data_IF_586402907536
#
_entry.id   IF_586402907536
#
_cell.length_a   1.000
_cell.length_b   1.000
_cell.length_c   1.000
_cell.angle_alpha   90.00
_cell.angle_beta   90.00
_cell.angle_gamma   90.00
#
_symmetry.space_group_name_H-M   'P 1'
#
loop_
_entity.id
_entity.type
_entity.pdbx_description
1 polymer ?
#
# COMPACT_ATOMS: atom_id res chain seq x y z
N UNK A 1 -25.52 28.83 -23.24
CA UNK A 1 -24.80 30.12 -23.05
C UNK A 1 -23.16 30.27 -23.55
N UNK A 2 -23.17 30.60 -24.78
CA UNK A 2 -21.87 30.83 -25.50
C UNK A 2 -20.82 32.08 -24.19
N UNK A 3 -20.26 31.33 -23.38
CA UNK A 3 -19.56 32.35 -22.58
C UNK A 3 -17.95 33.17 -22.89
N UNK A 4 -18.60 34.40 -23.23
CA UNK A 4 -17.48 35.59 -24.18
C UNK A 4 -15.93 35.00 -24.17
N UNK A 5 -15.23 35.36 -25.10
CA UNK A 5 -13.76 35.19 -24.94
C UNK A 5 -13.38 35.62 -24.27
N UNK A 6 -11.85 34.62 -23.69
CA UNK A 6 -11.07 35.84 -22.42
C UNK A 6 -9.63 37.07 -23.27
N UNK A 7 -9.91 38.28 -22.55
CA UNK A 7 -9.00 38.94 -23.35
C UNK A 7 -7.40 37.86 -23.56
N UNK A 8 -6.57 38.77 -24.11
CA UNK A 8 -5.33 37.90 -24.95
C UNK A 8 -4.86 37.75 -23.47
N UNK A 9 -4.78 39.06 -22.45
CA UNK A 9 -3.48 38.82 -21.23
C UNK A 9 -4.40 37.95 -20.08
N UNK A 10 -5.36 37.92 -20.16
CA UNK A 10 -6.40 36.69 -19.34
C UNK A 10 -6.20 35.54 -19.99
N UNK A 11 -6.23 35.18 -21.09
CA UNK A 11 -5.47 33.93 -21.97
C UNK A 11 -4.30 33.27 -21.06
N UNK A 12 -3.09 34.44 -21.23
CA UNK A 12 -2.26 33.86 -21.19
C UNK A 12 -1.69 33.44 -19.26
N UNK A 13 -2.55 34.54 -18.84
CA UNK A 13 -2.18 34.07 -17.22
C UNK A 13 -2.96 32.45 -16.96
N UNK A 14 -4.18 32.62 -17.69
CA UNK A 14 -5.20 31.33 -17.51
C UNK A 14 -3.99 29.57 -18.17
N UNK A 15 -2.90 30.10 -19.16
CA UNK A 15 -2.42 28.82 -19.71
C UNK A 15 -1.48 28.51 -18.15
N UNK A 16 -0.60 29.47 -17.48
CA UNK A 16 -0.01 29.81 -16.93
C UNK A 16 -0.74 28.88 -15.36
N UNK A 17 -1.53 29.54 -14.84
CA UNK A 17 -2.57 28.73 -14.01
C UNK A 17 -2.81 27.37 -13.78
N UNK A 18 -3.07 26.88 -14.90
CA UNK A 18 -3.50 25.68 -15.70
C UNK A 18 -2.34 24.34 -15.04
N UNK A 19 -0.53 25.13 -15.95
CA UNK A 19 0.01 24.36 -15.45
C UNK A 19 0.36 24.10 -14.38
N UNK A 20 0.04 24.71 -13.25
CA UNK A 20 0.32 24.89 -11.79
C UNK A 20 -0.64 23.94 -11.05
N UNK A 21 -2.21 24.18 -11.56
CA UNK A 21 -3.13 24.09 -10.72
C UNK A 21 -2.83 22.24 -10.17
N UNK A 22 -3.00 21.38 -11.00
CA UNK A 22 -2.64 20.72 -10.48
C UNK A 22 -1.74 19.29 -9.98
N UNK A 23 -0.36 20.39 -10.91
CA UNK A 23 0.91 19.28 -9.64
C UNK A 23 0.88 20.29 -8.39
N UNK A 24 0.58 21.16 -7.92
CA UNK A 24 0.16 22.21 -6.65
C UNK A 24 -0.78 21.42 -5.68
N UNK A 25 -2.26 20.79 -6.38
CA UNK A 25 -3.42 20.09 -5.72
C UNK A 25 -2.99 18.56 -5.26
N UNK A 26 -2.20 18.00 -6.38
CA UNK A 26 -0.77 16.89 -5.71
C UNK A 26 -0.14 16.63 -5.00
N UNK A 27 0.64 18.11 -4.57
CA UNK A 27 1.76 18.43 -4.19
C UNK A 27 1.61 18.73 -2.66
N UNK A 28 0.07 19.58 -2.59
CA UNK A 28 -0.31 19.85 -1.27
C UNK A 28 -0.71 18.80 -0.77
N UNK A 29 -1.88 17.75 -0.99
CA UNK A 29 -2.33 16.44 -1.06
C UNK A 29 -1.36 15.57 -0.45
N UNK A 30 -0.58 15.65 -1.37
CA UNK A 30 0.76 14.87 -0.50
C UNK A 30 1.52 14.98 0.82
N UNK A 31 1.59 16.31 0.94
CA UNK A 31 1.72 16.92 2.01
C UNK A 31 0.88 16.61 3.13
N UNK A 32 -0.51 16.49 2.86
CA UNK A 32 -0.95 16.49 3.91
C UNK A 32 -1.42 15.01 4.59
N UNK A 33 -1.17 14.40 3.59
CA UNK A 33 -1.42 12.98 3.75
C UNK A 33 -0.46 12.48 4.88
N UNK A 34 1.01 13.32 4.32
CA UNK A 34 2.18 12.64 5.06
C UNK A 34 2.34 13.45 6.68
N UNK A 35 1.78 14.42 6.91
CA UNK A 35 1.74 14.82 7.90
C UNK A 35 0.45 14.57 8.73
N UNK A 36 -1.02 13.53 8.26
CA UNK A 36 -1.19 12.80 9.07
C UNK A 36 -1.16 11.38 9.03
N UNK A 37 -0.40 10.58 8.48
CA UNK A 37 0.36 9.51 8.74
C UNK A 37 1.45 9.82 9.97
N UNK A 38 2.42 10.47 10.07
CA UNK A 38 3.20 11.07 11.08
C UNK A 38 2.46 11.26 12.59
N UNK A 39 1.33 11.83 12.34
CA UNK A 39 0.50 12.25 14.01
C UNK A 39 -0.06 10.76 14.11
N UNK A 40 -0.17 9.96 13.72
CA UNK A 40 -1.43 8.92 14.02
C UNK A 40 -1.36 7.77 14.05
N UNK A 41 0.39 7.26 14.19
CA UNK A 41 1.11 5.87 13.79
C UNK A 41 -0.07 4.96 15.38
N UNK A 42 -0.42 5.13 16.00
CA UNK A 42 -1.25 4.72 17.04
C UNK A 42 -2.88 4.26 16.93
N UNK A 43 -3.46 3.09 17.01
CA UNK A 43 -4.56 2.57 17.58
C UNK A 43 -5.98 2.75 16.56
N UNK A 44 -6.92 2.98 17.00
CA UNK A 44 -7.93 2.99 16.23
C UNK A 44 -8.61 4.29 16.21
N UNK A 45 -8.24 4.97 17.07
CA UNK A 45 -7.95 6.69 16.28
C UNK A 45 -7.28 7.48 14.89
N UNK A 46 -6.05 6.27 14.86
CA UNK A 46 -5.27 7.02 13.46
C UNK A 46 -5.97 6.40 12.22
N UNK A 47 -6.91 5.29 12.53
CA UNK A 47 -7.34 5.03 11.47
C UNK A 47 -8.74 5.97 11.26
N UNK A 48 -9.69 6.16 11.94
CA UNK A 48 -10.43 7.32 11.80
C UNK A 48 -9.99 8.46 10.92
N UNK A 49 -8.61 8.81 11.66
CA UNK A 49 -7.88 10.26 11.11
C UNK A 49 -7.46 10.31 9.38
N UNK A 50 -7.21 8.95 9.87
CA UNK A 50 -6.65 8.60 7.73
C UNK A 50 -7.52 8.64 7.08
N UNK A 51 -8.94 7.78 7.40
CA UNK A 51 -10.26 7.78 6.28
C UNK A 51 -10.47 9.25 6.30
N UNK A 52 -10.40 10.37 7.00
CA UNK A 52 -10.68 11.10 6.53
C UNK A 52 -9.84 12.42 6.07
N UNK A 53 -8.46 12.12 6.42
CA UNK A 53 -7.95 12.75 5.72
C UNK A 53 -7.81 12.39 4.35
N UNK A 54 -8.17 11.08 3.76
CA UNK A 54 -8.11 10.31 2.31
C UNK A 54 -9.30 11.00 1.63
N UNK A 55 -10.61 11.53 2.10
CA UNK A 55 -11.26 11.30 1.62
C UNK A 55 -11.60 13.35 1.73
N UNK A 56 -10.87 14.02 2.46
CA UNK A 56 -11.00 15.24 2.04
C UNK A 56 -9.53 15.71 1.02
N UNK A 57 -8.78 15.17 0.72
CA UNK A 57 -7.55 14.99 0.01
C UNK A 57 -8.28 14.48 -1.52
N UNK A 58 -9.71 13.37 -1.08
CA UNK A 58 -9.97 12.98 -2.81
C UNK A 58 -10.86 14.04 -3.11
N UNK A 59 -11.69 15.04 -2.30
CA UNK A 59 -12.76 16.09 -2.36
C UNK A 59 -11.82 17.31 -3.90
N UNK A 60 -10.55 17.73 -2.89
CA UNK A 60 -9.84 18.58 -3.24
C UNK A 60 -8.81 18.19 -4.52
N UNK A 61 -8.63 17.25 -4.61
CA UNK A 61 -8.31 16.00 -6.23
C UNK A 61 -9.59 16.32 -7.39
N UNK A 62 -10.93 15.76 -6.75
CA UNK A 62 -11.84 16.06 -7.83
C UNK A 62 -12.07 17.32 -8.53
N UNK A 63 -11.96 18.44 -7.24
CA UNK A 63 -12.85 19.78 -7.93
C UNK A 63 -11.33 20.58 -8.36
N UNK A 64 -10.26 20.19 -8.47
CA UNK A 64 -8.90 20.66 -9.02
C UNK A 64 -9.06 20.35 -10.42
N UNK A 65 -9.52 19.08 -10.82
CA UNK A 65 -9.61 18.51 -11.87
C UNK A 65 -10.90 18.89 -12.35
N UNK A 66 -12.21 19.38 -12.01
CA UNK A 66 -13.09 19.59 -12.15
C UNK A 66 -12.89 21.60 -12.57
N UNK A 67 -12.31 22.19 -11.53
CA UNK A 67 -11.98 22.94 -12.49
C UNK A 67 -10.62 23.31 -13.17
N UNK A 68 -9.99 22.67 -13.55
CA UNK A 68 -8.83 22.21 -14.63
C UNK A 68 -10.12 22.50 -16.03
N UNK A 69 -11.14 21.62 -15.95
CA UNK A 69 -11.29 21.13 -17.04
C UNK A 69 -12.18 22.46 -17.61
N UNK A 70 -12.85 23.22 -16.82
CA UNK A 70 -13.58 24.13 -16.99
C UNK A 70 -12.30 24.93 -18.24
N UNK A 71 -11.42 25.60 -17.08
CA UNK A 71 -10.02 26.75 -17.63
C UNK A 71 -9.82 25.86 -18.92
N UNK A 72 -9.47 24.59 -18.85
CA UNK A 72 -8.71 24.33 -20.77
C UNK A 72 -10.19 24.55 -21.52
N UNK A 73 -11.28 24.38 -21.44
CA UNK A 73 -12.31 24.49 -22.27
C UNK A 73 -12.25 26.36 -22.81
N UNK A 74 -12.08 27.42 -21.60
CA UNK A 74 -11.98 28.33 -22.17
C UNK A 74 -10.64 28.98 -22.38
N UNK A 75 -9.68 28.36 -22.12
CA UNK A 75 -8.92 28.46 -23.37
C UNK A 75 -8.22 28.06 -24.48
N UNK A 76 -9.09 27.03 -24.98
CA UNK A 76 -9.20 26.55 -26.07
C UNK A 76 -10.33 27.23 -26.91
N UNK A 77 -11.23 27.82 -26.44
CA UNK A 77 -12.54 28.77 -27.22
C UNK A 77 -11.72 29.79 -27.54
N UNK A 78 -11.11 30.63 -26.58
CA UNK A 78 -10.21 31.66 -26.98
C UNK A 78 -9.50 31.82 -27.82
N UNK A 79 -8.38 30.30 -27.75
CA UNK A 79 -7.54 30.04 -28.88
C UNK A 79 -8.05 30.05 -30.29
N UNK A 80 -9.08 29.40 -30.07
CA UNK A 80 -9.58 29.06 -31.39
C UNK A 80 -10.55 30.54 -32.13
N UNK A 81 -10.78 31.56 -31.23
CA UNK A 81 -11.36 32.88 -31.46
C UNK A 81 -10.36 33.69 -31.78
N UNK A 82 -9.17 33.60 -31.71
CA UNK A 82 -7.83 34.65 -32.27
C UNK A 82 -6.80 34.00 -33.13
N UNK A 83 -7.26 34.63 -34.14
CA UNK A 83 -6.28 34.12 -35.28
C UNK A 83 -5.34 34.10 -35.29
N UNK A 84 -4.69 35.23 -34.63
CA UNK A 84 -3.06 35.57 -34.33
C UNK A 84 -2.30 34.85 -33.37
N UNK A 85 -3.55 33.88 -32.65
CA UNK A 85 -2.67 33.32 -31.74
C UNK A 85 -2.15 31.75 -32.43
N UNK A 86 -0.78 31.41 -32.15
CA UNK A 86 -0.34 30.15 -32.20
C UNK A 86 -1.11 29.26 -31.97
N UNK A 87 -1.77 27.85 -32.49
CA UNK A 87 -2.42 27.05 -32.06
C UNK A 87 -1.90 26.07 -31.49
N UNK A 88 -0.39 26.13 -31.55
CA UNK A 88 0.72 24.80 -30.45
C UNK A 88 0.48 25.47 -29.07
N UNK A 89 -0.14 26.80 -28.82
CA UNK A 89 -0.49 27.21 -27.77
C UNK A 89 -1.75 26.38 -26.57
N UNK A 90 -2.42 25.55 -27.47
CA UNK A 90 -3.36 24.26 -27.07
C UNK A 90 -2.94 23.32 -26.31
N UNK A 91 -1.84 23.28 -26.96
CA UNK A 91 -0.59 21.83 -26.36
C UNK A 91 -0.53 22.03 -24.85
N UNK A 92 0.09 23.05 -24.45
CA UNK A 92 0.48 23.28 -23.24
C UNK A 92 -0.31 23.35 -22.29
N UNK A 93 -1.34 23.89 -22.02
CA UNK A 93 -2.61 23.55 -21.03
C UNK A 93 -2.61 22.14 -21.03
N UNK A 94 -2.60 21.20 -22.08
CA UNK A 94 -2.81 19.82 -21.90
C UNK A 94 -1.77 19.04 -21.43
N UNK A 95 -0.56 19.37 -21.47
CA UNK A 95 0.34 18.97 -20.62
C UNK A 95 0.23 18.42 -19.48
N UNK A 96 -0.69 18.76 -18.42
CA UNK A 96 -0.87 18.06 -16.97
C UNK A 96 -1.66 17.08 -17.07
N UNK A 97 -2.55 16.28 -18.52
CA UNK A 97 -3.07 15.58 -18.55
C UNK A 97 -2.12 14.32 -19.08
N UNK A 98 -1.47 15.06 -20.00
CA UNK A 98 -0.87 14.26 -20.88
C UNK A 98 0.19 13.66 -19.70
N UNK A 99 0.76 14.22 -19.13
CA UNK A 99 1.66 13.67 -17.79
C UNK A 99 0.98 12.89 -16.81
N UNK A 100 -0.13 13.14 -16.48
CA UNK A 100 -0.93 12.41 -15.35
C UNK A 100 -1.35 10.85 -16.48
N UNK A 101 -1.84 10.66 -17.60
CA UNK A 101 -2.27 9.88 -18.15
C UNK A 101 -1.07 8.79 -18.71
N UNK A 102 0.42 9.50 -19.07
CA UNK A 102 1.34 8.81 -19.18
C UNK A 102 1.88 8.12 -17.63
N UNK A 103 1.87 8.49 -16.87
CA UNK A 103 2.26 8.67 -15.19
C UNK A 103 1.31 7.28 -15.07
N UNK A 104 -0.06 6.79 -14.91
CA UNK A 104 -1.44 6.30 -14.77
C UNK A 104 -0.59 4.64 -15.89
N UNK A 105 -0.42 5.23 -17.20
CA UNK A 105 0.19 4.23 -17.81
C UNK A 105 1.32 3.09 -17.63
N UNK A 106 2.02 4.14 -16.97
CA UNK A 106 3.51 3.67 -16.59
C UNK A 106 3.37 3.06 -15.51
N UNK A 107 2.63 3.66 -14.33
CA UNK A 107 2.30 2.28 -13.01
C UNK A 107 1.64 1.29 -12.97
N UNK A 108 0.67 0.96 -14.02
CA UNK A 108 -0.12 0.16 -14.59
C UNK A 108 0.48 -1.04 -15.21
N UNK A 109 1.79 -0.30 -16.32
CA UNK A 109 2.37 -1.08 -16.96
C UNK A 109 3.61 -1.98 -16.19
N UNK A 110 3.94 -1.51 -14.95
CA UNK A 110 4.87 -1.74 -14.08
C UNK A 110 3.90 -2.88 -13.00
N UNK A 111 2.74 -2.25 -12.69
CA UNK A 111 2.41 -3.22 -11.52
C UNK A 111 2.09 -4.40 -12.41
N UNK A 112 1.52 -4.48 -13.95
CA UNK A 112 1.46 -5.45 -14.17
C UNK A 112 2.51 -6.33 -14.44
N UNK A 113 3.63 -5.93 -14.82
CA UNK A 113 5.22 -6.38 -14.92
C UNK A 113 5.19 -7.56 -13.78
N UNK A 114 5.22 -6.81 -12.68
CA UNK A 114 5.14 -7.36 -11.25
C UNK A 114 4.01 -8.88 -10.99
N UNK A 115 2.85 -8.43 -11.15
CA UNK A 115 1.90 -9.08 -11.13
C UNK A 115 2.13 -10.28 -11.97
N UNK A 116 2.74 -10.47 -12.90
CA UNK A 116 3.14 -11.28 -13.84
C UNK A 116 4.26 -12.23 -13.67
N UNK A 117 5.32 -11.97 -12.63
CA UNK A 117 6.57 -12.52 -12.27
C UNK A 117 6.17 -12.48 -10.55
N UNK A 118 5.22 -12.22 -9.88
CA UNK A 118 5.46 -12.35 -8.48
C UNK A 118 4.67 -13.96 -8.34
N UNK A 119 5.53 -14.65 -7.57
CA UNK A 119 5.86 -15.69 -7.16
C UNK A 119 5.54 -16.17 -5.40
N UNK A 120 5.09 -17.71 -5.03
CA UNK A 120 5.05 -17.85 -4.00
C UNK A 120 6.34 -17.99 -3.19
N UNK A 121 6.98 -17.91 -3.96
CA UNK A 121 9.01 -17.52 -3.52
C UNK A 121 9.25 -16.00 -2.76
N UNK A 122 8.43 -14.45 -4.20
CA UNK A 122 8.44 -13.80 -3.40
C UNK A 122 7.92 -13.15 -2.10
N UNK A 123 6.65 -13.77 -2.16
CA UNK A 123 5.86 -13.76 -0.94
C UNK A 123 6.49 -14.38 0.19
N UNK A 124 6.57 -15.63 -0.19
CA UNK A 124 7.76 -16.02 1.40
C UNK A 124 8.76 -14.98 1.81
N UNK A 125 9.58 -14.94 1.15
CA UNK A 125 10.63 -13.84 1.46
C UNK A 125 10.12 -12.36 1.67
N UNK A 126 9.52 -12.03 1.11
CA UNK A 126 8.40 -10.70 2.01
C UNK A 126 7.84 -10.62 3.12
N UNK A 127 7.26 -12.14 3.77
CA UNK A 127 6.70 -12.21 4.96
C UNK A 127 8.18 -12.76 6.18
N UNK A 128 9.34 -13.44 5.51
CA UNK A 128 10.55 -13.62 6.49
C UNK A 128 11.65 -12.04 6.84
N UNK A 129 10.80 -11.18 5.54
CA UNK A 129 11.73 -9.88 6.09
C UNK A 129 10.69 -9.05 7.49
N UNK A 130 9.67 -9.42 7.75
CA UNK A 130 8.77 -9.64 8.85
C UNK A 130 9.50 -10.16 10.61
N UNK A 131 10.27 -11.22 10.04
CA UNK A 131 10.60 -11.23 11.36
C UNK A 131 11.92 -10.54 12.09
N UNK A 132 12.30 -9.77 11.66
CA UNK A 132 13.15 -8.86 12.44
C UNK A 132 12.30 -8.79 13.96
N UNK A 133 11.18 -7.82 13.05
CA UNK A 133 10.21 -7.60 14.02
C UNK A 133 9.83 -7.88 15.55
N UNK A 134 10.09 -9.65 15.12
CA UNK A 134 9.58 -10.50 16.26
C UNK A 134 10.29 -11.30 16.75
N UNK A 135 11.65 -10.37 16.32
CA UNK A 135 13.39 -11.30 17.02
C UNK A 135 14.02 -10.52 18.12
N UNK A 136 14.55 -11.48 19.07
CA UNK A 136 14.89 -10.65 19.87
C UNK A 136 16.33 -11.78 20.63
N UNK A 137 17.13 -10.82 21.36
CA UNK A 137 18.40 -11.06 22.11
C UNK A 137 18.07 -11.74 22.76
N UNK A 138 18.49 -13.34 23.23
CA UNK A 138 18.47 -13.78 24.18
C UNK A 138 19.88 -14.52 24.59
N UNK A 139 20.70 -14.18 25.65
CA UNK A 139 21.72 -15.09 25.86
C UNK A 139 22.86 -14.97 24.85
N UNK A 140 22.98 -13.74 24.08
CA UNK A 140 24.04 -13.33 22.82
C UNK A 140 23.43 -14.40 21.51
N UNK A 141 22.04 -14.76 21.62
CA UNK A 141 21.55 -15.70 20.56
C UNK A 141 20.37 -15.01 19.47
N UNK A 142 19.34 -14.30 18.58
CA UNK A 142 18.87 -14.30 18.48
C UNK A 142 17.33 -15.46 18.23
N UNK A 143 16.58 -14.90 18.83
CA UNK A 143 15.46 -15.73 18.98
C UNK A 143 13.91 -15.50 18.48
N UNK A 144 13.06 -15.98 17.95
CA UNK A 144 11.71 -15.57 17.14
C UNK A 144 10.61 -16.11 17.87
N UNK A 145 9.82 -14.99 17.97
CA UNK A 145 9.09 -15.55 18.83
C UNK A 145 7.24 -15.59 17.20
N UNK A 146 7.66 -17.22 16.87
CA UNK A 146 6.85 -17.49 16.23
C UNK A 146 5.50 -17.44 16.49
N UNK A 147 4.74 -17.27 17.45
CA UNK A 147 3.53 -17.12 17.73
C UNK A 147 3.08 -15.76 16.99
N UNK A 148 3.97 -14.76 17.79
CA UNK A 148 3.84 -13.77 17.36
C UNK A 148 3.98 -13.51 16.09
N UNK A 149 4.51 -13.67 15.35
CA UNK A 149 4.79 -13.45 13.67
C UNK A 149 4.30 -14.23 13.08
N UNK A 150 3.64 -15.55 13.37
CA UNK A 150 2.38 -15.92 12.57
C UNK A 150 1.15 -15.66 12.56
N UNK A 151 0.69 -14.58 13.98
CA UNK A 151 -0.32 -14.71 14.22
C UNK A 151 -0.73 -12.92 13.67
N UNK A 152 0.28 -12.34 13.39
CA UNK A 152 0.58 -10.92 13.05
C UNK A 152 1.10 -10.79 11.59
N UNK A 153 2.19 -11.78 11.34
CA UNK A 153 2.42 -10.97 9.60
C UNK A 153 1.82 -12.38 8.47
N UNK A 154 2.04 -13.51 9.13
CA UNK A 154 1.53 -14.73 8.51
C UNK A 154 -0.15 -14.61 7.95
N UNK A 155 -0.74 -14.08 9.09
CA UNK A 155 -2.14 -14.39 9.39
C UNK A 155 -2.70 -12.66 8.41
N UNK A 156 -2.17 -11.54 8.80
CA UNK A 156 -2.78 -10.43 8.43
C UNK A 156 -2.02 -10.17 7.04
N UNK A 157 -0.88 -10.18 6.59
CA UNK A 157 -0.19 -9.72 5.17
C UNK A 157 -0.58 -10.37 4.06
N UNK A 158 -1.52 -11.49 3.99
CA UNK A 158 -2.18 -12.07 3.38
C UNK A 158 -3.63 -11.05 2.36
N UNK A 159 -3.76 -10.12 3.11
CA UNK A 159 -4.33 -8.51 2.35
C UNK A 159 -3.41 -7.80 2.04
N UNK A 160 -2.19 -7.81 2.35
CA UNK A 160 -1.21 -6.84 1.64
C UNK A 160 -0.90 -7.61 -0.18
N UNK A 161 -1.19 -9.03 -0.24
CA UNK A 161 -1.06 -9.26 -1.75
C UNK A 161 -2.54 -8.89 -2.31
N UNK A 162 -3.42 -8.29 -1.61
CA UNK A 162 -5.01 -7.91 -1.82
C UNK A 162 -4.39 -6.25 -2.56
N UNK A 163 -4.17 -5.25 -1.32
CA UNK A 163 -3.98 -4.25 -0.73
C UNK A 163 -2.77 -3.63 -1.81
N UNK A 164 -1.45 -4.79 -2.26
CA UNK A 164 -0.80 -3.80 -3.11
C UNK A 164 -0.79 -4.48 -4.59
N UNK A 165 -0.68 -5.87 -4.55
CA UNK A 165 -0.85 -6.07 -6.21
C UNK A 165 -2.19 -6.56 -6.93
N UNK A 166 -3.32 -6.30 -5.97
CA UNK A 166 -4.50 -5.97 -6.74
C UNK A 166 -4.92 -7.99 -7.48
N UNK A 167 -4.24 -8.61 -6.97
CA UNK A 167 -4.78 -10.28 -7.19
C UNK A 167 -6.14 -10.84 -6.62
N UNK A 168 -6.87 -10.97 -7.79
CA UNK A 168 -8.03 -11.67 -7.60
C UNK A 168 -7.64 -13.06 -6.19
N UNK A 169 -9.09 -13.33 -5.32
CA UNK A 169 -8.98 -14.33 -4.38
C UNK A 169 -8.38 -15.54 -4.65
N UNK A 170 -8.67 -16.19 -5.93
CA UNK A 170 -7.79 -17.25 -6.26
C UNK A 170 -6.76 -17.80 -6.68
N UNK A 171 -5.72 -16.14 -7.36
CA UNK A 171 -4.44 -15.78 -7.02
C UNK A 171 -3.73 -16.39 -6.18
N UNK A 172 -4.23 -15.04 -4.80
CA UNK A 172 -4.32 -14.84 -3.94
C UNK A 172 -3.34 -16.51 -3.37
N UNK A 173 -4.96 -17.28 -3.04
CA UNK A 173 -4.72 -18.15 -2.58
C UNK A 173 -4.50 -19.49 -3.01
N UNK A 174 -3.95 -19.28 -4.70
CA UNK A 174 -2.91 -20.14 -5.18
C UNK A 174 -1.37 -20.08 -4.17
N UNK A 175 -1.31 -18.81 -4.50
CA UNK A 175 0.69 -17.79 -3.54
C UNK A 175 0.54 -18.66 -2.34
N UNK A 176 -0.79 -18.02 -1.81
CA UNK A 176 -0.60 -18.46 -0.03
C UNK A 176 -0.10 -20.01 -0.13
N UNK A 177 -1.14 -20.61 -0.78
CA UNK A 177 -1.22 -22.03 -0.82
C UNK A 177 0.22 -23.14 -0.64
N UNK A 178 0.72 -21.77 -2.10
CA UNK A 178 2.32 -22.54 -2.33
C UNK A 178 3.47 -22.17 -1.12
N UNK A 179 3.04 -21.09 -0.79
CA UNK A 179 4.19 -20.32 0.55
C UNK A 179 4.04 -20.97 1.54
N UNK A 180 3.08 -20.92 2.30
CA UNK A 180 3.08 -21.66 3.87
C UNK A 180 3.90 -22.92 3.72
N UNK A 181 3.96 -23.99 3.16
CA UNK A 181 4.86 -24.85 3.31
C UNK A 181 6.41 -24.36 3.44
N UNK A 182 6.35 -23.37 2.02
CA UNK A 182 8.26 -22.87 2.44
C UNK A 182 8.53 -22.10 3.73
N UNK A 183 7.32 -21.29 3.91
CA UNK A 183 7.57 -20.37 5.21
C UNK A 183 7.32 -21.47 6.68
N UNK A 184 6.57 -22.43 6.99
CA UNK A 184 7.17 -23.58 8.05
C UNK A 184 7.93 -24.17 7.42
N UNK A 185 8.81 -24.61 6.71
CA UNK A 185 10.19 -25.30 6.46
C UNK A 185 11.23 -24.20 7.31
N UNK A 186 11.48 -23.08 6.83
CA UNK A 186 11.96 -21.92 7.56
C UNK A 186 11.84 -21.91 8.81
N UNK A 187 10.80 -21.63 9.35
CA UNK A 187 10.57 -21.39 10.50
C UNK A 187 10.84 -23.07 11.53
N UNK A 188 11.34 -23.70 10.90
CA UNK A 188 11.21 -25.22 11.64
C UNK A 188 13.13 -25.38 11.93
N UNK A 189 13.63 -24.69 11.29
CA UNK A 189 15.35 -24.11 11.24
C UNK A 189 15.69 -22.68 11.83
N UNK A 190 14.48 -22.23 12.46
CA UNK A 190 15.07 -20.91 13.43
C UNK A 190 15.30 -21.37 15.25
N UNK A 191 15.35 -20.66 15.47
CA UNK A 191 15.57 -20.21 17.00
C UNK A 191 14.47 -20.07 17.93
N UNK A 192 13.39 -20.62 18.33
CA UNK A 192 12.16 -20.10 18.55
C UNK A 192 11.79 -19.99 20.29
N UNK A 193 11.08 -18.87 20.36
CA UNK A 193 11.27 -18.20 21.80
C UNK A 193 9.47 -18.18 22.15
N UNK A 194 9.17 -18.29 22.88
CA UNK A 194 7.37 -17.89 23.56
C UNK A 194 7.89 -16.87 24.60
N UNK A 195 6.99 -15.84 23.95
CA UNK A 195 6.67 -14.49 25.27
C UNK A 195 5.78 -14.60 26.44
N UNK A 196 6.21 -14.47 27.43
CA UNK A 196 5.29 -14.37 28.79
C UNK A 196 6.13 -12.86 29.14
N UNK A 197 4.74 -12.34 29.89
CA UNK A 197 5.19 -11.16 30.85
C UNK A 197 4.63 -11.58 31.71
N UNK A 198 5.60 -11.05 32.98
CA UNK A 198 4.91 -11.56 34.01
C UNK A 198 6.20 -10.71 35.13
N UNK A 199 5.86 -10.42 36.17
CA UNK A 199 6.85 -9.54 37.21
C UNK A 199 6.63 -8.14 36.75
N UNK A 200 6.68 -7.83 35.91
CA UNK A 200 6.48 -6.26 35.14
C UNK A 200 7.81 -6.18 33.84
N UNK A 201 8.14 -8.03 33.47
CA UNK A 201 9.25 -8.14 32.56
C UNK A 201 9.26 -8.86 31.62
N UNK A 202 9.34 -8.90 30.42
CA UNK A 202 9.09 -9.29 28.75
C UNK A 202 10.34 -11.19 29.09
N UNK A 203 10.10 -11.92 28.94
CA UNK A 203 10.15 -13.47 29.01
C UNK A 203 10.15 -14.00 27.91
N UNK A 204 11.44 -15.04 27.03
CA UNK A 204 11.61 -15.25 26.38
C UNK A 204 11.85 -16.26 26.28
N UNK A 205 10.91 -17.86 26.06
CA UNK A 205 11.49 -18.79 26.62
C UNK A 205 11.60 -19.82 25.23
N UNK A 206 12.38 -20.66 25.55
CA UNK A 206 13.16 -21.46 24.38
C UNK A 206 11.94 -22.65 23.85
N UNK A 207 11.57 -22.45 22.46
CA UNK A 207 10.31 -22.92 22.45
C UNK A 207 10.71 -23.49 21.03
N UNK A 208 9.81 -24.98 20.97
CA UNK A 208 10.07 -25.68 19.38
C UNK A 208 8.71 -25.99 18.36
N UNK A 209 8.30 -26.02 17.01
CA UNK A 209 7.45 -26.70 16.72
C UNK A 209 7.37 -28.03 17.04
N UNK A 210 6.37 -28.46 17.26
CA UNK A 210 5.41 -30.06 18.12
C UNK A 210 5.31 -30.33 16.47
N UNK A 211 4.21 -29.74 15.76
CA UNK A 211 3.55 -29.80 14.75
C UNK A 211 2.82 -29.10 13.83
N UNK A 212 2.86 -29.03 12.45
CA UNK A 212 1.84 -27.89 12.34
C UNK A 212 0.98 -29.01 10.46
N UNK A 213 0.32 -28.66 10.48
CA UNK A 213 -0.32 -28.91 9.33
C UNK A 213 -1.06 -27.85 8.41
N UNK A 214 -1.34 -27.75 7.18
CA UNK A 214 -1.71 -27.19 6.07
C UNK A 214 -2.57 -27.37 5.31
N UNK A 215 -3.84 -27.42 5.39
CA UNK A 215 -5.11 -27.80 4.52
C UNK A 215 -5.21 -26.90 3.50
N UNK A 216 -4.86 -27.35 2.14
CA UNK A 216 -5.28 -26.28 1.07
C UNK A 216 -6.48 -26.09 0.98
N UNK A 217 -7.28 -27.46 1.05
CA UNK A 217 -8.88 -27.41 0.69
C UNK A 217 -9.64 -25.83 1.42
N UNK A 218 -9.30 -26.07 2.70
CA UNK A 218 -10.35 -25.27 3.86
C UNK A 218 -9.38 -23.92 4.32
N UNK A 219 -7.75 -23.74 3.50
CA UNK A 219 -6.97 -22.51 3.49
C UNK A 219 -6.51 -22.31 4.81
N UNK A 220 -6.69 -23.56 5.78
CA UNK A 220 -6.58 -23.51 7.20
C UNK A 220 -4.70 -24.12 7.65
N UNK A 221 -4.10 -23.13 8.30
CA UNK A 221 -2.65 -23.55 8.96
C UNK A 221 -3.04 -24.28 10.54
N UNK A 222 -2.72 -25.14 10.73
CA UNK A 222 -2.98 -25.43 11.98
C UNK A 222 -1.06 -25.18 12.84
N UNK A 223 -0.82 -24.58 13.55
CA UNK A 223 0.94 -24.85 14.15
C UNK A 223 0.65 -24.93 15.96
N UNK A 224 1.48 -25.96 16.29
CA UNK A 224 1.54 -26.75 18.00
C UNK A 224 2.89 -26.02 18.04
N UNK A 225 3.30 -25.56 19.02
CA UNK A 225 4.28 -25.25 20.04
C UNK A 225 4.60 -25.85 21.71
N UNK A 226 5.35 -26.31 21.39
CA UNK A 226 6.17 -26.70 22.71
C UNK A 226 6.99 -25.90 23.45
N UNK A 227 6.99 -25.94 24.96
CA UNK A 227 7.87 -25.49 26.04
C UNK A 227 7.53 -26.39 27.35
N UNK A 228 8.84 -26.74 27.20
CA UNK A 228 8.64 -27.91 28.48
C UNK A 228 7.42 -28.91 28.53
N UNK A 229 6.32 -28.61 29.65
CA UNK A 229 5.10 -29.48 29.77
C UNK A 229 4.06 -28.33 29.27
N UNK A 230 4.47 -27.18 28.65
CA UNK A 230 3.03 -26.12 28.15
C UNK A 230 2.99 -26.17 26.42
N UNK A 231 1.86 -26.13 26.21
CA UNK A 231 1.52 -26.75 24.88
C UNK A 231 0.66 -25.16 24.03
N UNK A 232 0.95 -25.09 23.28
CA UNK A 232 0.27 -23.62 22.41
C UNK A 232 -0.20 -23.91 20.98
N UNK A 233 -1.34 -23.80 20.61
CA UNK A 233 -1.74 -23.87 19.42
C UNK A 233 -2.35 -22.44 18.93
N UNK A 234 -1.91 -22.35 17.31
CA UNK A 234 -2.44 -21.22 16.40
C UNK A 234 -3.26 -21.94 15.34
N UNK A 235 -4.18 -21.29 15.30
CA UNK A 235 -4.72 -21.58 13.84
C UNK A 235 -5.40 -20.64 13.34
N UNK A 236 -4.75 -20.50 12.23
CA UNK A 236 -4.82 -19.46 10.97
C UNK A 236 -5.58 -20.24 10.18
N UNK A 237 -6.86 -18.91 9.12
CA UNK A 237 -7.63 -19.24 8.32
C UNK A 237 -7.55 -18.46 7.30
N UNK A 238 -7.33 -18.60 6.06
CA UNK A 238 -7.00 -17.54 5.03
C UNK A 238 -8.56 -18.16 3.63
#
# INVERSE_FOLDING_TARGET
MILAPLSKKSLYILIVVSLILIPAAYGIGAVFLKCSSDRNGHGIDGVGAAIISSLIFNIMIFASFGAYIIILIKVIQSILHYKDISNYLMIIPLLPIICVVALYCYNSYTLKKEQATFSADDYAAMIEEYKFRHSHEENGETVLDAYEYLSSEVASDSYLLIARLHFDESKIKSIVDEAIPILMKDLEGDKLCYHKYYDGTDHYLPTSIEYWEYTAETGSLVVKFVHEDETREIKIMY
#
